data_IF_805776158251
#
_entry.id   IF_805776158251
#
_cell.length_a   1.000
_cell.length_b   1.000
_cell.length_c   1.000
_cell.angle_alpha   90.00
_cell.angle_beta   90.00
_cell.angle_gamma   90.00
#
_symmetry.space_group_name_H-M   'P 1'
#
loop_
_entity.id
_entity.type
_entity.pdbx_description
1 polymer ?
#
# COMPACT_ATOMS: atom_id res chain seq x y z
N UNK A 1 62.99 30.07 -7.80
CA UNK A 1 62.39 28.77 -6.66
C UNK A 1 61.58 28.68 -6.22
N UNK A 2 60.77 27.82 -6.41
CA UNK A 2 59.38 27.21 -4.93
C UNK A 2 58.19 28.35 -5.52
N UNK A 3 56.79 28.10 -5.95
CA UNK A 3 55.56 27.56 -5.36
C UNK A 3 55.28 28.86 -4.11
N UNK A 4 53.62 29.02 -4.34
CA UNK A 4 52.70 27.91 -4.82
C UNK A 4 51.50 29.14 -4.52
N UNK A 5 50.54 28.71 -5.11
CA UNK A 5 48.97 28.98 -5.03
C UNK A 5 47.96 28.69 -5.82
N UNK A 6 47.45 27.57 -6.39
CA UNK A 6 46.39 26.72 -6.96
C UNK A 6 45.23 27.42 -6.21
N UNK A 7 44.37 27.89 -6.89
CA UNK A 7 42.79 28.58 -6.91
C UNK A 7 42.23 27.28 -7.62
N UNK A 8 42.21 25.94 -7.09
CA UNK A 8 40.58 25.19 -7.75
C UNK A 8 39.65 25.32 -7.42
N UNK A 9 38.66 25.45 -9.02
CA UNK A 9 37.28 25.81 -8.79
C UNK A 9 36.61 24.42 -8.15
N UNK A 10 36.00 24.77 -6.71
CA UNK A 10 35.40 23.35 -6.33
C UNK A 10 34.05 23.41 -7.51
N UNK A 11 33.79 22.06 -8.21
CA UNK A 11 32.99 22.18 -9.47
C UNK A 11 31.64 21.45 -8.13
N UNK A 12 30.36 22.39 -8.28
CA UNK A 12 29.36 21.87 -7.33
C UNK A 12 28.62 20.22 -7.76
N UNK A 13 28.57 19.33 -7.10
CA UNK A 13 28.56 17.96 -7.98
C UNK A 13 27.35 17.78 -7.09
N UNK A 14 25.95 18.35 -7.59
CA UNK A 14 24.28 18.08 -7.37
C UNK A 14 24.24 16.52 -7.38
N UNK A 15 24.52 15.98 -5.92
CA UNK A 15 23.91 14.83 -6.19
C UNK A 15 22.46 14.25 -6.54
N UNK A 16 22.51 13.89 -7.84
CA UNK A 16 20.98 13.32 -8.17
C UNK A 16 20.74 12.02 -7.34
N UNK A 17 19.99 12.34 -6.23
CA UNK A 17 19.17 11.34 -5.20
C UNK A 17 17.93 10.43 -6.10
N UNK A 18 18.68 9.83 -6.80
CA UNK A 18 17.65 8.54 -6.92
C UNK A 18 16.74 8.46 -5.86
N UNK A 19 15.31 8.01 -6.41
CA UNK A 19 14.06 7.82 -5.18
C UNK A 19 15.09 5.81 -4.72
N UNK A 20 15.11 5.78 -3.97
CA UNK A 20 15.53 4.04 -3.67
C UNK A 20 14.72 3.42 -3.59
N UNK A 21 14.69 2.72 -4.44
CA UNK A 21 13.64 1.57 -4.75
C UNK A 21 13.65 0.53 -3.38
N UNK A 22 12.54 1.02 -2.70
CA UNK A 22 12.12 0.06 -1.37
C UNK A 22 11.62 -1.44 -1.22
N UNK A 23 12.70 -2.12 -1.50
CA UNK A 23 12.16 -3.48 -1.78
C UNK A 23 11.85 -4.05 -0.24
N UNK A 24 10.58 -4.28 -0.20
CA UNK A 24 9.82 -4.49 0.47
C UNK A 24 9.72 -5.99 0.26
N UNK A 25 10.10 -6.79 1.50
CA UNK A 25 10.07 -8.15 1.46
C UNK A 25 8.25 -8.54 1.84
N UNK A 26 8.14 -9.25 0.44
CA UNK A 26 6.18 -9.90 0.31
C UNK A 26 6.43 -10.83 1.28
N UNK A 27 5.22 -10.91 2.35
CA UNK A 27 5.07 -11.74 3.16
C UNK A 27 3.58 -12.55 2.56
N UNK A 28 3.93 -13.82 1.95
CA UNK A 28 2.94 -14.51 1.36
C UNK A 28 1.84 -15.31 2.38
N UNK A 29 2.38 -15.05 3.16
CA UNK A 29 1.53 -15.81 4.34
C UNK A 29 1.60 -17.38 4.30
N UNK A 30 1.17 -18.25 5.13
CA UNK A 30 1.67 -19.88 5.16
C UNK A 30 1.13 -20.43 4.05
N UNK A 31 1.27 -19.90 3.09
CA UNK A 31 0.87 -20.71 1.76
C UNK A 31 1.62 -21.73 1.93
N UNK A 32 1.17 -23.35 2.17
CA UNK A 32 1.46 -24.63 2.46
C UNK A 32 2.26 -25.00 1.10
N UNK A 33 3.45 -24.73 0.78
CA UNK A 33 3.99 -25.68 -0.80
C UNK A 33 4.43 -26.60 -0.49
N UNK A 34 3.85 -27.43 0.58
CA UNK A 34 3.52 -29.22 0.83
C UNK A 34 3.31 -29.89 -0.41
N UNK A 35 3.96 -30.69 -0.76
CA UNK A 35 3.15 -31.42 -2.00
C UNK A 35 2.81 -30.60 -3.45
N UNK A 36 3.19 -29.34 -3.42
CA UNK A 36 2.84 -28.39 -4.65
C UNK A 36 4.44 -28.86 -5.63
N UNK A 37 4.47 -28.87 -6.63
CA UNK A 37 5.60 -29.18 -7.80
C UNK A 37 5.65 -27.65 -8.66
N UNK A 38 6.74 -26.99 -9.11
CA UNK A 38 6.29 -26.00 -10.21
C UNK A 38 6.18 -26.46 -11.79
N UNK A 39 5.00 -26.11 -12.00
CA UNK A 39 4.56 -26.10 -13.47
C UNK A 39 5.24 -25.30 -14.49
N UNK A 40 6.04 -25.02 -13.85
CA UNK A 40 6.82 -23.82 -15.46
C UNK A 40 5.56 -22.31 -15.49
N UNK A 41 6.30 -21.48 -15.71
CA UNK A 41 5.83 -19.85 -16.20
C UNK A 41 4.49 -20.15 -16.75
N UNK A 42 4.02 -19.22 -15.53
CA UNK A 42 2.40 -18.67 -16.27
C UNK A 42 2.18 -18.77 -17.92
N UNK A 43 1.41 -18.66 -18.39
CA UNK A 43 0.99 -18.39 -19.62
C UNK A 43 0.75 -16.77 -19.89
N UNK A 44 1.57 -16.51 -21.23
CA UNK A 44 1.35 -15.18 -21.40
C UNK A 44 0.01 -14.43 -21.95
N UNK A 45 -0.96 -13.71 -21.86
CA UNK A 45 -1.82 -13.07 -22.33
C UNK A 45 -2.77 -13.74 -21.27
N UNK A 46 -2.98 -14.05 -20.50
CA UNK A 46 -3.42 -14.05 -19.08
C UNK A 46 -4.41 -13.15 -18.56
N UNK A 47 -5.47 -13.07 -18.25
CA UNK A 47 -5.99 -12.18 -17.15
C UNK A 47 -6.16 -12.47 -15.99
N UNK A 48 -5.26 -11.88 -14.96
CA UNK A 48 -5.40 -12.15 -13.51
C UNK A 48 -6.27 -10.58 -12.92
N UNK A 49 -6.99 -11.42 -12.04
CA UNK A 49 -7.29 -10.47 -11.28
C UNK A 49 -7.03 -10.58 -10.47
N UNK A 50 -6.46 -9.15 -9.68
CA UNK A 50 -6.17 -8.91 -8.56
C UNK A 50 -6.44 -8.10 -7.35
N UNK A 51 -6.74 -8.53 -6.31
CA UNK A 51 -7.41 -7.69 -5.21
C UNK A 51 -6.40 -7.70 -4.34
N UNK A 52 -6.34 -6.23 -3.63
CA UNK A 52 -5.60 -5.68 -2.67
C UNK A 52 -6.32 -5.00 -1.36
N UNK A 53 -5.61 -5.77 -0.47
CA UNK A 53 -6.55 -4.82 1.19
C UNK A 53 -5.78 -3.56 1.05
N UNK A 54 -6.64 -2.53 1.61
CA UNK A 54 -5.38 -1.70 2.51
C UNK A 54 -5.60 -1.63 3.83
N UNK A 55 -4.94 -1.20 4.04
CA UNK A 55 -4.37 -0.97 5.86
C UNK A 55 -5.26 0.27 6.46
N UNK A 56 -6.49 -0.16 7.17
CA UNK A 56 -6.89 0.82 8.07
C UNK A 56 -6.84 1.16 9.38
N UNK A 57 -6.96 2.02 10.00
CA UNK A 57 -6.84 2.36 11.26
C UNK A 57 -7.35 1.32 12.29
N UNK A 58 -6.63 0.70 12.40
CA UNK A 58 -7.07 -0.60 13.32
C UNK A 58 -6.78 -0.21 14.87
N UNK A 59 -6.43 0.77 15.31
CA UNK A 59 -6.40 1.29 16.37
C UNK A 59 -7.69 1.82 16.55
N UNK A 60 -7.84 2.86 15.72
CA UNK A 60 -9.57 3.65 16.06
C UNK A 60 -10.46 3.17 15.98
N UNK A 61 -10.30 1.60 15.26
CA UNK A 61 -11.18 0.56 15.23
C UNK A 61 -11.78 -0.08 16.42
N UNK A 62 -10.48 -0.18 16.93
CA UNK A 62 -10.66 -0.79 18.13
C UNK A 62 -11.25 -0.33 19.49
N UNK A 63 -10.21 0.83 19.51
CA UNK A 63 -11.27 1.84 20.45
C UNK A 63 -12.53 1.95 20.38
N UNK A 64 -12.90 2.13 19.39
CA UNK A 64 -14.62 2.18 18.73
C UNK A 64 -15.25 1.31 19.01
N UNK A 65 -14.58 -0.01 18.67
CA UNK A 65 -15.26 -1.33 18.93
C UNK A 65 -15.02 -0.82 20.77
N UNK A 66 -14.39 -1.30 21.83
CA UNK A 66 -14.12 -1.34 22.67
C UNK A 66 -15.16 0.01 23.63
N UNK A 67 -14.96 1.05 22.85
CA UNK A 67 -16.36 1.82 23.61
C UNK A 67 -18.06 1.73 23.25
N UNK A 68 -18.25 1.26 22.38
CA UNK A 68 -19.52 0.47 21.84
C UNK A 68 -19.84 -0.59 22.65
N UNK A 69 -18.86 -1.74 23.12
CA UNK A 69 -19.36 -2.92 23.62
C UNK A 69 -18.66 -2.56 25.51
N UNK A 70 -18.17 -1.24 25.76
CA UNK A 70 -18.38 -0.82 26.98
C UNK A 70 -19.45 -0.72 27.91
N UNK A 71 -20.09 -1.31 28.89
CA UNK A 71 -21.33 -0.49 29.56
C UNK A 71 -21.46 0.69 30.35
N UNK A 72 -20.29 1.24 30.71
CA UNK A 72 -19.83 2.44 31.17
C UNK A 72 -19.26 3.54 30.48
N UNK A 73 -19.50 3.22 29.06
CA UNK A 73 -19.37 4.24 28.31
C UNK A 73 -20.68 4.80 27.39
N UNK A 74 -20.70 6.45 27.17
CA UNK A 74 -21.97 7.00 26.49
C UNK A 74 -21.86 6.20 25.32
N UNK A 75 -21.69 5.57 24.87
CA UNK A 75 -21.36 4.98 23.28
C UNK A 75 -21.57 3.15 23.31
N UNK A 76 -22.05 2.68 24.86
CA UNK A 76 -22.26 1.57 24.77
C UNK A 76 -23.66 1.40 23.86
N UNK A 77 -23.70 0.33 22.78
CA UNK A 77 -24.73 -0.46 22.42
C UNK A 77 -24.89 0.80 21.10
N UNK A 78 -24.41 1.89 20.84
CA UNK A 78 -24.12 2.76 19.51
C UNK A 78 -22.70 1.78 18.40
N UNK A 79 -22.67 1.09 17.71
CA UNK A 79 -22.41 0.75 16.83
C UNK A 79 -22.03 1.62 15.57
N UNK A 80 -20.77 1.61 14.91
CA UNK A 80 -20.84 2.40 13.61
C UNK A 80 -21.41 1.51 12.78
N UNK A 81 -22.09 2.53 11.78
CA UNK A 81 -22.10 2.43 10.97
C UNK A 81 -21.00 1.82 9.65
N UNK A 82 -21.65 0.88 8.44
CA UNK A 82 -20.72 0.64 7.62
C UNK A 82 -19.78 2.43 6.93
N UNK A 83 -20.77 3.15 6.43
CA UNK A 83 -20.15 4.39 6.10
C UNK A 83 -19.24 5.26 7.09
N UNK A 84 -19.70 5.10 8.22
CA UNK A 84 -18.49 5.82 9.25
C UNK A 84 -17.09 4.90 9.41
N UNK A 85 -17.40 3.80 9.58
CA UNK A 85 -15.77 2.94 9.61
C UNK A 85 -15.38 3.51 8.23
N UNK A 86 -15.86 3.43 7.09
CA UNK A 86 -14.72 3.95 6.10
C UNK A 86 -14.47 5.68 6.30
N UNK A 87 -15.29 5.97 6.49
CA UNK A 87 -14.80 7.58 6.59
C UNK A 87 -13.59 8.04 7.27
N UNK A 88 -13.71 7.53 8.36
CA UNK A 88 -12.97 7.82 9.73
C UNK A 88 -12.28 7.04 10.24
N UNK A 89 -12.21 5.30 9.63
CA UNK A 89 -10.75 4.67 9.37
C UNK A 89 -10.55 4.13 8.36
N UNK A 90 -10.99 4.23 7.34
CA UNK A 90 -10.74 3.64 6.38
C UNK A 90 -9.29 4.15 5.74
N UNK A 91 -9.00 3.46 4.96
CA UNK A 91 -7.84 3.95 3.89
C UNK A 91 -7.54 5.01 3.61
N UNK A 92 -6.79 6.02 3.92
CA UNK A 92 -7.16 7.88 3.26
C UNK A 92 -6.71 7.85 1.74
N UNK A 93 -7.30 8.98 0.84
CA UNK A 93 -7.55 9.51 -0.21
C UNK A 93 -5.82 9.05 -1.33
N UNK A 94 -4.97 9.74 -0.04
CA UNK A 94 -3.75 9.56 -0.44
C UNK A 94 -3.45 8.06 -0.78
N UNK A 95 -3.61 7.26 -0.22
CA UNK A 95 -3.18 5.86 0.06
C UNK A 95 -3.78 4.97 -1.06
N UNK A 96 -5.05 5.50 -1.09
CA UNK A 96 -5.76 4.78 -2.12
C UNK A 96 -5.14 5.33 -3.61
N UNK A 97 -4.78 6.54 -3.86
CA UNK A 97 -4.43 7.18 -5.01
C UNK A 97 -3.19 6.84 -5.37
N UNK A 98 -2.12 6.34 -4.56
CA UNK A 98 -0.95 5.55 -4.57
C UNK A 98 -0.86 4.25 -5.35
N UNK A 99 -2.00 3.56 -5.07
CA UNK A 99 -2.24 1.95 -5.09
C UNK A 99 -2.94 2.26 -6.72
N UNK A 100 -4.02 3.32 -6.97
CA UNK A 100 -3.91 3.32 -8.43
C UNK A 100 -3.32 4.14 -9.40
N UNK A 101 -2.33 4.81 -8.97
CA UNK A 101 -1.44 5.36 -9.54
C UNK A 101 -0.14 4.52 -9.68
N UNK A 102 0.21 3.15 -9.33
CA UNK A 102 0.82 2.24 -9.39
C UNK A 102 0.47 1.31 -10.51
N UNK A 103 -0.86 0.93 -10.17
CA UNK A 103 -1.92 0.40 -11.68
C UNK A 103 -1.42 0.91 -13.20
N UNK A 104 -1.51 2.57 -12.71
CA UNK A 104 -1.57 3.30 -14.42
C UNK A 104 -0.54 3.03 -14.73
N UNK A 105 0.84 2.97 -14.61
CA UNK A 105 2.17 2.62 -15.08
C UNK A 105 2.10 1.29 -16.04
N UNK A 106 1.15 0.30 -15.70
CA UNK A 106 1.27 -0.69 -16.70
C UNK A 106 -0.35 -0.89 -17.54
N UNK A 107 -1.19 0.47 -17.90
CA UNK A 107 -1.86 0.46 -18.28
C UNK A 107 -3.36 -0.36 -17.76
N UNK A 108 -3.37 0.02 -16.86
CA UNK A 108 -4.46 -0.44 -16.19
C UNK A 108 -4.88 0.18 -14.53
N UNK A 109 -6.29 0.28 -14.49
CA UNK A 109 -6.78 0.88 -13.42
C UNK A 109 -7.78 0.32 -12.67
N UNK A 110 -6.67 0.55 -11.02
CA UNK A 110 -7.61 0.32 -10.17
C UNK A 110 -8.69 0.63 -9.40
N UNK A 111 -10.12 -0.20 -9.62
CA UNK A 111 -10.81 0.35 -8.97
C UNK A 111 -11.04 0.65 -7.75
N UNK A 112 -11.64 1.43 -6.69
CA UNK A 112 -11.85 1.17 -5.37
C UNK A 112 -13.33 0.53 -5.22
N UNK A 113 -13.27 -0.07 -4.08
CA UNK A 113 -14.73 -0.66 -3.54
C UNK A 113 -15.00 0.45 -3.02
N UNK A 114 -16.41 0.32 -2.81
CA UNK A 114 -17.64 1.07 -2.34
C UNK A 114 -17.05 1.49 -0.83
N UNK A 115 -16.35 0.50 -0.16
CA UNK A 115 -15.86 0.51 1.61
C UNK A 115 -14.67 1.06 1.76
N UNK A 116 -13.88 1.77 0.31
CA UNK A 116 -12.52 2.53 0.14
C UNK A 116 -11.29 1.27 1.35
N UNK A 117 -11.78 0.00 1.50
CA UNK A 117 -10.98 -0.75 2.04
C UNK A 117 -9.70 -2.10 1.04
N UNK A 118 -10.80 -2.07 -0.25
CA UNK A 118 -10.32 -2.72 -1.39
C UNK A 118 -9.79 -2.03 -2.57
N UNK A 119 -8.91 -2.89 -3.34
CA UNK A 119 -8.64 -2.12 -5.48
C UNK A 119 -8.70 -3.54 -5.51
N UNK A 120 -9.51 -3.35 -6.94
CA UNK A 120 -9.65 -4.72 -7.73
C UNK A 120 -8.85 -3.96 -8.90
N UNK A 121 -8.15 -4.79 -9.21
CA UNK A 121 -7.43 -4.68 -10.95
C UNK A 121 -7.38 -6.02 -11.63
N UNK A 122 -7.67 -5.90 -13.04
CA UNK A 122 -7.20 -6.68 -13.81
C UNK A 122 -6.13 -6.64 -14.96
N UNK A 123 -5.14 -7.43 -14.94
CA UNK A 123 -3.35 -7.28 -15.07
C UNK A 123 -3.31 -8.39 -16.14
N UNK A 124 -3.03 -8.43 -17.46
CA UNK A 124 -2.81 -9.17 -18.08
C UNK A 124 -1.29 -9.44 -17.75
N UNK A 125 -0.54 -11.10 -17.87
CA UNK A 125 0.91 -11.55 -17.27
C UNK A 125 0.91 -12.32 -18.40
#
# INVERSE_FOLDING_TARGET
MRALLAMAPVALALFVVGPATASTSINYGPISHKGLTNAGPAPTGLKLSLQLGFIANQSGISNAVKAASNPASSSYGKYLSMSTLQSKYGASSSKRNGVINAFKKYSNTAKIDVTHLRAYVTQSI
#
